data_IF_831491626990
#
_entry.id   IF_831491626990
#
_cell.length_a   1.000
_cell.length_b   1.000
_cell.length_c   1.000
_cell.angle_alpha   90.00
_cell.angle_beta   90.00
_cell.angle_gamma   90.00
#
_symmetry.space_group_name_H-M   'P 1'
#
loop_
_entity.id
_entity.type
_entity.pdbx_description
1 polymer ?
#
# COMPACT_ATOMS: atom_id res chain seq x y z
N UNK A 1 -6.64 -10.84 24.89
CA UNK A 1 -6.60 -12.06 24.71
C UNK A 1 -5.37 -12.59 24.37
N UNK A 2 -4.08 -13.91 24.39
CA UNK A 2 -3.02 -14.16 23.79
C UNK A 2 -3.43 -14.70 22.58
N UNK A 3 -2.64 -14.87 21.27
CA UNK A 3 -2.95 -15.89 20.12
C UNK A 3 -2.55 -17.09 20.67
N UNK A 4 -3.80 -18.67 20.72
CA UNK A 4 -2.64 -19.67 21.61
C UNK A 4 -1.80 -20.37 20.18
N UNK A 5 -0.73 -21.15 20.77
CA UNK A 5 -0.21 -21.84 19.65
C UNK A 5 -0.94 -22.55 18.68
N UNK A 6 -1.17 -21.98 16.97
CA UNK A 6 -1.16 -22.90 16.31
C UNK A 6 -2.78 -22.56 16.12
N UNK A 7 -2.78 -21.45 17.19
CA UNK A 7 -4.21 -21.27 17.05
C UNK A 7 -5.02 -19.65 16.65
N UNK A 8 -5.74 -18.98 16.00
CA UNK A 8 -6.73 -18.22 16.26
C UNK A 8 -7.53 -17.24 16.66
N UNK A 9 -7.30 -16.30 17.33
CA UNK A 9 -8.04 -15.42 18.07
C UNK A 9 -9.13 -14.75 16.94
N UNK A 10 -10.41 -15.07 16.96
CA UNK A 10 -11.59 -14.67 16.20
C UNK A 10 -12.13 -13.30 16.66
N UNK A 11 -11.91 -12.18 16.18
CA UNK A 11 -12.45 -10.44 17.01
C UNK A 11 -13.97 -10.27 16.10
N UNK A 12 -14.88 -9.93 16.19
CA UNK A 12 -15.97 -8.88 15.89
C UNK A 12 -16.51 -7.98 16.41
N UNK A 13 -16.53 -7.02 15.50
CA UNK A 13 -16.74 -5.51 15.74
C UNK A 13 -18.08 -4.97 15.34
N UNK A 14 -19.14 -4.32 15.82
CA UNK A 14 -20.44 -4.19 15.69
C UNK A 14 -21.58 -5.63 16.03
N UNK A 15 -22.59 -5.64 16.06
CA UNK A 15 -23.67 -5.83 16.88
C UNK A 15 -24.16 -7.39 15.86
N UNK A 16 -23.76 -7.29 14.90
CA UNK A 16 -23.85 -9.25 14.02
C UNK A 16 -22.72 -9.83 14.33
N UNK A 17 -21.63 -9.07 14.06
CA UNK A 17 -20.25 -9.36 14.52
C UNK A 17 -19.95 -10.23 16.06
N UNK A 18 -20.57 -9.31 17.02
CA UNK A 18 -20.28 -9.72 18.32
C UNK A 18 -20.98 -10.64 18.52
N UNK A 19 -22.04 -11.28 18.19
CA UNK A 19 -23.59 -11.67 18.35
C UNK A 19 -22.91 -13.14 18.08
N UNK A 20 -22.07 -13.34 16.69
CA UNK A 20 -21.81 -14.30 16.17
C UNK A 20 -20.74 -14.73 16.85
N UNK A 21 -19.66 -14.02 16.98
CA UNK A 21 -18.46 -14.66 18.43
C UNK A 21 -18.92 -15.26 19.21
N UNK A 22 -20.06 -14.20 20.03
CA UNK A 22 -21.08 -15.45 20.99
C UNK A 22 -21.44 -16.47 21.26
N UNK A 23 -22.04 -16.67 20.10
CA UNK A 23 -22.72 -17.72 19.46
C UNK A 23 -21.71 -19.01 19.55
N UNK A 24 -20.39 -18.91 18.48
CA UNK A 24 -19.63 -19.44 18.51
C UNK A 24 -18.79 -20.00 19.63
N UNK A 25 -18.88 -19.28 20.57
CA UNK A 25 -17.79 -19.27 22.09
C UNK A 25 -19.50 -19.80 22.78
N UNK A 26 -20.39 -20.21 22.91
CA UNK A 26 -21.33 -20.76 23.67
C UNK A 26 -21.64 -21.72 23.24
N UNK A 27 -21.59 -21.93 21.84
CA UNK A 27 -21.61 -23.47 21.34
C UNK A 27 -20.31 -24.20 21.40
N UNK A 28 -19.25 -23.96 21.73
CA UNK A 28 -18.26 -24.90 21.54
C UNK A 28 -17.92 -25.05 19.92
N UNK A 29 -18.37 -24.33 18.95
CA UNK A 29 -18.39 -24.77 17.57
C UNK A 29 -17.08 -24.92 16.93
N UNK A 30 -17.02 -25.85 15.94
CA UNK A 30 -16.04 -26.25 15.17
C UNK A 30 -16.27 -25.10 13.72
N UNK A 31 -15.12 -23.96 13.78
CA UNK A 31 -15.10 -22.85 12.98
C UNK A 31 -14.36 -23.38 12.07
N UNK A 32 -14.66 -23.67 10.38
CA UNK A 32 -13.77 -23.84 9.40
C UNK A 32 -13.57 -22.62 9.02
N UNK A 33 -12.23 -21.84 9.28
CA UNK A 33 -11.89 -20.55 8.34
C UNK A 33 -11.28 -21.04 6.88
N UNK A 34 -11.86 -20.13 5.67
CA UNK A 34 -11.25 -20.18 4.28
C UNK A 34 -11.21 -19.30 3.59
N UNK A 35 -9.54 -19.08 3.51
CA UNK A 35 -8.87 -18.00 2.78
C UNK A 35 -9.50 -17.97 0.72
N UNK A 36 -9.77 -16.63 0.70
CA UNK A 36 -9.86 -16.88 -0.91
C UNK A 36 -9.31 -15.43 -1.50
N UNK A 37 -8.48 -15.47 -2.35
CA UNK A 37 -7.88 -13.92 -2.67
C UNK A 37 -8.21 -14.30 -4.26
N UNK A 38 -9.34 -13.26 -4.41
CA UNK A 38 -9.99 -13.35 -5.74
C UNK A 38 -9.57 -12.31 -6.69
N UNK A 39 -9.59 -11.99 -8.13
CA UNK A 39 -9.33 -11.07 -8.63
C UNK A 39 -7.82 -11.15 -9.27
N UNK A 40 -7.41 -11.96 -9.29
CA UNK A 40 -5.55 -12.53 -9.84
C UNK A 40 -6.17 -13.74 -10.54
N UNK A 41 -5.52 -13.53 -11.87
CA UNK A 41 -5.41 -14.51 -13.00
C UNK A 41 -4.93 -15.96 -12.59
N UNK A 42 -3.56 -15.46 -11.76
CA UNK A 42 -2.47 -16.79 -11.22
C UNK A 42 -2.47 -16.62 -9.78
N UNK A 43 -2.33 -17.78 -9.16
CA UNK A 43 -2.36 -18.20 -7.81
C UNK A 43 -1.03 -17.13 -7.23
N UNK A 44 -1.11 -15.86 -6.56
CA UNK A 44 0.16 -15.32 -6.31
C UNK A 44 0.93 -15.71 -5.51
N UNK A 45 2.47 -15.90 -5.30
CA UNK A 45 3.07 -15.99 -4.08
C UNK A 45 3.30 -14.88 -3.00
N UNK A 46 3.40 -13.46 -3.39
CA UNK A 46 3.02 -12.41 -2.71
C UNK A 46 2.01 -11.52 -2.84
N UNK A 47 1.51 -11.05 -1.99
CA UNK A 47 1.08 -9.74 -2.47
C UNK A 47 1.32 -8.51 -1.33
N UNK A 48 1.30 -7.69 -1.92
CA UNK A 48 1.51 -5.76 -1.18
C UNK A 48 0.21 -5.20 -1.22
N UNK A 49 -0.56 -5.15 -0.55
CA UNK A 49 -1.52 -3.59 -0.63
C UNK A 49 -1.01 -2.67 -0.28
N UNK A 50 -1.76 -1.83 -1.43
CA UNK A 50 -1.17 -0.34 -1.21
C UNK A 50 -3.07 0.67 -1.20
N UNK A 51 -2.81 1.77 -1.62
CA UNK A 51 -4.42 2.67 -1.98
C UNK A 51 -3.47 4.15 -2.07
N UNK A 52 -4.22 4.74 -2.98
CA UNK A 52 -5.37 4.16 -4.05
C UNK A 52 -4.46 3.72 -5.13
N UNK A 53 -4.90 3.14 -6.43
CA UNK A 53 -4.80 3.27 -7.84
C UNK A 53 -4.49 4.97 -8.03
N UNK A 54 -3.33 4.75 -8.77
CA UNK A 54 -2.72 6.23 -9.28
C UNK A 54 -3.09 6.40 -10.74
N UNK A 55 -2.91 5.03 -11.59
CA UNK A 55 -2.70 5.01 -13.33
C UNK A 55 -3.16 3.62 -13.27
N UNK A 56 -4.67 3.68 -14.33
CA UNK A 56 -4.77 2.56 -15.05
C UNK A 56 -5.18 2.08 -16.12
N UNK A 57 -4.58 1.61 -16.59
CA UNK A 57 -4.42 1.13 -17.88
C UNK A 57 -4.13 2.24 -18.96
N UNK A 58 -3.13 2.94 -18.34
CA UNK A 58 -2.22 4.30 -19.43
C UNK A 58 -3.02 5.28 -19.02
N UNK A 59 -3.99 5.52 -17.88
CA UNK A 59 -4.58 6.68 -17.80
C UNK A 59 -4.63 7.19 -16.24
N UNK A 60 -4.08 8.31 -16.14
CA UNK A 60 -4.29 8.97 -14.83
C UNK A 60 -5.44 8.68 -14.41
N UNK A 61 -5.94 8.25 -13.07
CA UNK A 61 -6.98 8.16 -12.33
C UNK A 61 -6.29 8.57 -10.81
N UNK A 62 -5.69 9.44 -10.37
CA UNK A 62 -5.05 10.14 -9.31
C UNK A 62 -6.23 10.74 -9.16
N UNK A 63 -6.66 12.11 -9.73
CA UNK A 63 -7.59 13.18 -9.71
C UNK A 63 -8.78 12.75 -9.73
N UNK A 64 -9.47 11.43 -9.59
CA UNK A 64 -10.71 11.05 -9.33
C UNK A 64 -10.79 9.92 -8.21
N UNK A 65 -9.29 9.69 -7.36
CA UNK A 65 -9.36 8.48 -6.71
C UNK A 65 -10.21 8.64 -5.46
N UNK A 66 -10.93 10.11 -4.77
CA UNK A 66 -11.87 9.53 -4.01
C UNK A 66 -13.05 8.89 -4.58
N UNK A 67 -13.49 9.65 -6.25
CA UNK A 67 -15.02 8.94 -6.35
C UNK A 67 -14.79 7.09 -6.39
N UNK A 68 -13.17 6.89 -7.02
CA UNK A 68 -12.86 5.59 -7.02
C UNK A 68 -12.64 4.41 -6.39
N UNK A 69 -12.23 4.99 -5.06
CA UNK A 69 -11.99 4.04 -3.99
C UNK A 69 -11.66 5.01 -2.67
N UNK A 70 -12.32 5.99 -2.80
CA UNK A 70 -12.49 6.78 -1.49
C UNK A 70 -11.58 7.30 -0.40
N UNK A 71 -11.16 7.90 -1.98
CA UNK A 71 -9.61 8.92 -0.69
C UNK A 71 -10.62 10.20 -0.10
N UNK A 72 -9.75 11.32 0.22
CA UNK A 72 -10.32 11.89 1.11
C UNK A 72 -9.36 13.09 0.78
N UNK A 73 -9.74 14.59 0.55
CA UNK A 73 -8.92 15.97 0.15
C UNK A 73 -7.58 16.25 1.08
N UNK A 74 -8.12 15.91 2.03
CA UNK A 74 -6.44 16.11 2.58
C UNK A 74 -5.62 14.84 2.28
N UNK A 75 -5.74 14.10 1.86
CA UNK A 75 -4.95 13.07 1.35
C UNK A 75 -4.63 13.11 -0.08
N UNK A 76 -5.42 12.98 -0.72
CA UNK A 76 -5.56 12.97 -2.48
C UNK A 76 -5.39 14.20 -3.05
N UNK A 77 -5.65 15.29 -2.63
CA UNK A 77 -5.42 16.57 -3.16
C UNK A 77 -4.01 17.51 -2.59
N UNK A 78 -4.12 17.37 -1.64
CA UNK A 78 -2.82 17.94 -0.58
C UNK A 78 -1.40 17.12 -1.31
N UNK A 79 -0.62 18.05 -1.68
CA UNK A 79 0.68 17.82 -1.63
C UNK A 79 1.57 16.59 -0.17
N UNK A 80 2.05 15.71 -0.74
CA UNK A 80 2.47 14.72 0.26
C UNK A 80 3.89 14.24 0.09
N UNK A 81 4.99 13.57 0.70
CA UNK A 81 6.20 12.49 0.36
C UNK A 81 5.05 11.52 -0.31
N UNK A 82 5.46 10.70 -1.19
CA UNK A 82 4.80 9.42 -1.65
C UNK A 82 5.61 8.27 -1.73
N UNK A 83 5.21 7.35 -1.79
CA UNK A 83 5.89 6.03 -2.49
C UNK A 83 4.79 5.14 -2.89
N UNK A 84 5.20 4.83 -4.10
CA UNK A 84 4.45 4.04 -5.22
C UNK A 84 5.29 3.24 -5.82
N UNK A 85 4.37 2.16 -6.61
CA UNK A 85 4.76 1.14 -7.20
C UNK A 85 4.03 1.18 -9.25
N UNK A 86 4.67 1.16 -9.54
CA UNK A 86 4.43 1.02 -10.93
C UNK A 86 4.84 0.08 -12.05
N UNK A 87 3.93 -0.45 -12.97
CA UNK A 87 4.56 -1.27 -13.87
C UNK A 87 4.15 -0.92 -15.39
N UNK A 88 5.36 -0.92 -16.49
CA UNK A 88 5.03 -0.59 -17.90
C UNK A 88 4.14 -1.73 -18.65
N UNK A 89 3.69 -1.18 -19.38
CA UNK A 89 2.66 -2.10 -20.40
C UNK A 89 2.70 -3.05 -20.61
N UNK A 90 4.30 -3.85 -20.92
CA UNK A 90 4.78 -4.91 -21.79
C UNK A 90 4.98 -5.89 -20.23
N UNK A 91 4.58 -5.21 -18.70
CA UNK A 91 5.30 -5.76 -17.61
C UNK A 91 6.41 -6.66 -17.23
N UNK A 92 7.13 -5.67 -18.09
CA UNK A 92 8.90 -6.44 -17.76
C UNK A 92 9.86 -5.19 -16.77
N UNK A 93 9.03 -4.11 -16.79
CA UNK A 93 9.36 -2.98 -15.76
C UNK A 93 8.69 -2.62 -14.60
N UNK A 94 9.21 -3.11 -13.39
CA UNK A 94 8.77 -2.50 -12.39
C UNK A 94 9.37 -1.36 -11.93
N UNK A 95 8.88 -0.15 -11.66
CA UNK A 95 9.38 1.02 -11.19
C UNK A 95 9.15 1.18 -9.32
N UNK A 96 10.11 1.28 -8.56
CA UNK A 96 9.77 1.56 -7.83
C UNK A 96 10.00 2.92 -7.28
N UNK A 97 9.19 4.41 -6.89
CA UNK A 97 9.60 5.65 -6.72
C UNK A 97 9.09 6.00 -5.58
N UNK A 98 10.12 7.03 -5.17
CA UNK A 98 9.51 7.43 -3.87
C UNK A 98 9.73 9.01 -4.68
N UNK A 99 9.02 10.39 -4.01
CA UNK A 99 9.15 11.41 -3.71
C UNK A 99 8.80 12.08 -2.53
N UNK A 100 10.08 12.76 -2.39
CA UNK A 100 10.53 13.31 -1.11
C UNK A 100 9.01 14.51 -1.12
N UNK A 101 9.40 15.14 0.33
CA UNK A 101 8.70 16.07 0.09
C UNK A 101 8.54 16.83 1.96
N UNK A 102 7.38 17.89 1.86
CA UNK A 102 7.55 19.01 3.20
C UNK A 102 9.05 19.42 3.27
N UNK A 103 9.58 19.81 2.22
CA UNK A 103 10.64 20.36 2.57
C UNK A 103 11.27 21.82 1.10
N UNK A 104 11.63 22.26 1.68
CA UNK A 104 11.46 24.03 0.69
C UNK A 104 11.88 23.85 -0.50
N UNK A 105 12.90 22.91 -0.96
CA UNK A 105 13.06 21.95 -2.35
C UNK A 105 11.95 20.91 -2.75
N UNK A 106 11.66 20.46 -2.27
CA UNK A 106 10.57 19.35 -2.83
C UNK A 106 9.30 19.67 -1.47
N UNK A 107 7.83 19.82 -2.38
CA UNK A 107 6.94 20.23 -1.80
C UNK A 107 6.16 18.78 -1.87
N UNK A 108 6.05 17.89 -2.42
CA UNK A 108 5.62 16.57 -2.74
C UNK A 108 4.64 16.56 -3.43
N UNK A 109 4.14 15.89 -3.60
CA UNK A 109 2.85 15.34 -4.74
C UNK A 109 1.25 14.96 -4.12
N UNK A 110 0.10 15.67 -4.45
CA UNK A 110 -1.34 15.40 -4.83
C UNK A 110 -1.10 14.08 -5.21
N UNK A 111 -2.15 13.04 -5.41
CA UNK A 111 -2.58 12.00 -6.23
C UNK A 111 -2.05 12.57 -7.80
N UNK A 112 -3.22 13.06 -8.49
CA UNK A 112 -3.14 13.78 -9.09
C UNK A 112 -1.51 13.37 -10.11
N UNK A 113 -0.86 14.38 -9.95
CA UNK A 113 0.44 14.85 -9.78
C UNK A 113 1.22 14.07 -9.60
N UNK A 114 0.94 12.68 -8.63
CA UNK A 114 1.92 11.26 -8.83
C UNK A 114 1.26 10.57 -9.67
N UNK A 115 0.55 10.45 -10.17
CA UNK A 115 -0.15 9.66 -11.05
C UNK A 115 0.46 10.41 -13.00
N UNK A 116 0.56 11.64 -12.87
CA UNK A 116 0.86 12.78 -14.04
C UNK A 116 2.69 12.23 -14.53
N UNK A 117 3.31 12.14 -13.13
CA UNK A 117 4.92 11.78 -12.78
C UNK A 117 5.10 10.28 -13.35
N UNK A 118 4.25 8.98 -12.85
CA UNK A 118 4.66 7.86 -13.15
C UNK A 118 4.15 7.36 -14.76
N UNK A 119 2.84 8.62 -15.30
CA UNK A 119 2.67 8.04 -16.92
C UNK A 119 4.01 8.82 -17.27
N UNK A 120 4.48 9.76 -17.31
CA UNK A 120 5.59 10.13 -18.13
C UNK A 120 7.08 9.23 -17.86
N UNK A 121 6.89 8.61 -16.65
CA UNK A 121 7.76 7.43 -16.17
C UNK A 121 7.63 6.52 -17.64
N UNK A 122 6.60 6.36 -17.88
CA UNK A 122 5.87 4.92 -18.69
C UNK A 122 4.90 3.98 -17.74
N UNK A 123 4.51 4.50 -17.04
CA UNK A 123 3.82 3.84 -16.05
C UNK A 123 2.29 3.21 -16.93
N UNK A 124 2.11 2.18 -17.34
CA UNK A 124 0.86 1.70 -17.56
C UNK A 124 -0.19 1.16 -16.14
N UNK A 125 0.19 1.02 -15.14
CA UNK A 125 -0.74 0.15 -14.34
C UNK A 125 0.32 0.84 -12.99
N UNK A 126 -0.51 2.04 -11.81
CA UNK A 126 0.29 2.06 -10.76
C UNK A 126 -0.28 2.57 -9.85
N UNK A 127 -0.01 2.23 -8.51
CA UNK A 127 -0.38 2.43 -7.32
C UNK A 127 0.43 3.55 -6.29
N UNK A 128 -0.47 3.67 -5.31
CA UNK A 128 0.64 4.65 -4.41
C UNK A 128 0.37 4.02 -3.26
N UNK A 129 1.84 4.08 -2.31
CA UNK A 129 1.98 3.31 -1.21
C UNK A 129 1.84 3.93 0.61
N UNK A 130 2.05 3.78 1.40
CA UNK A 130 2.48 4.76 2.56
C UNK A 130 3.23 5.24 2.40
N UNK A 131 2.87 7.22 2.25
CA UNK A 131 3.67 7.69 2.21
C UNK A 131 4.48 8.66 3.34
N UNK A 132 3.34 9.99 2.89
CA UNK A 132 4.19 11.08 4.17
C UNK A 132 5.49 10.60 4.87
N UNK A 133 5.97 10.67 6.39
CA UNK A 133 7.13 9.93 6.95
C UNK A 133 7.40 9.17 7.09
N UNK A 134 6.80 8.04 6.52
CA UNK A 134 6.77 6.68 5.87
C UNK A 134 7.73 6.17 4.28
N UNK A 135 7.37 7.93 3.60
CA UNK A 135 8.49 7.50 2.43
C UNK A 135 10.03 7.39 2.16
N UNK A 136 10.16 6.11 2.03
CA UNK A 136 12.19 5.56 2.49
C UNK A 136 11.91 4.92 1.53
N UNK A 137 13.06 5.01 0.61
CA UNK A 137 13.87 4.82 -0.47
C UNK A 137 15.80 3.82 -0.30
N UNK A 138 15.44 2.29 0.04
CA UNK A 138 16.76 2.28 0.02
C UNK A 138 17.23 1.92 -0.93
N UNK A 139 18.55 2.05 -1.46
CA UNK A 139 19.72 0.92 -2.23
C UNK A 139 20.74 1.02 -1.67
N UNK A 140 21.26 -0.50 -2.14
CA UNK A 140 22.39 -0.55 -1.54
C UNK A 140 23.45 -0.28 -0.16
N UNK A 141 22.69 -0.47 0.96
CA UNK A 141 23.19 0.12 1.63
C UNK A 141 22.51 1.35 2.76
N UNK A 142 22.07 2.30 1.81
CA UNK A 142 21.38 3.30 2.31
C UNK A 142 20.51 4.13 2.04
N UNK A 143 19.52 4.97 2.62
CA UNK A 143 18.78 5.81 2.27
C UNK A 143 18.85 6.29 1.57
N UNK A 144 18.28 6.71 0.12
CA UNK A 144 18.75 7.38 -0.79
C UNK A 144 17.52 9.13 -1.40
N UNK A 145 16.84 9.20 -0.43
CA UNK A 145 15.89 10.12 -0.61
C UNK A 145 15.95 10.91 1.05
N UNK A 146 14.99 11.69 1.00
CA UNK A 146 15.04 12.65 2.69
C UNK A 146 13.83 12.23 3.30
N UNK A 147 13.92 11.52 4.17
CA UNK A 147 12.28 10.98 5.04
C UNK A 147 11.91 12.77 6.05
N UNK A 148 10.87 12.44 5.53
CA UNK A 148 10.14 14.26 6.10
C UNK A 148 10.24 14.27 7.53
N UNK A 149 10.10 13.23 8.28
CA UNK A 149 9.92 13.17 9.65
C UNK A 149 11.05 14.10 10.52
N UNK A 150 10.75 15.08 11.52
CA UNK A 150 11.72 15.66 12.12
C UNK A 150 13.10 14.63 12.92
N UNK A 151 12.34 13.38 13.01
CA UNK A 151 13.68 12.59 13.61
C UNK A 151 14.08 11.93 12.71
N UNK A 152 14.09 12.36 11.22
CA UNK A 152 14.62 11.22 10.19
C UNK A 152 13.28 10.17 9.97
N UNK A 153 14.28 9.16 9.61
CA UNK A 153 13.64 7.62 8.84
C UNK A 153 12.80 7.07 9.94
N UNK A 154 11.71 6.96 9.57
CA UNK A 154 10.08 6.15 10.55
C UNK A 154 10.36 4.84 9.86
N UNK A 155 10.21 4.53 11.50
CA UNK A 155 9.77 2.66 11.38
C UNK A 155 8.50 2.52 10.53
N UNK A 156 8.51 1.49 9.48
CA UNK A 156 7.45 0.80 9.12
C UNK A 156 6.87 0.13 9.59
N UNK A 157 5.32 -0.81 9.21
CA UNK A 157 5.18 -2.04 9.79
C UNK A 157 5.54 -3.08 8.42
N UNK A 158 6.17 -3.16 7.26
CA UNK A 158 6.45 -3.78 6.21
C UNK A 158 7.32 -2.92 4.98
N UNK A 159 7.93 -3.52 3.91
CA UNK A 159 8.45 -3.30 3.21
C UNK A 159 8.51 -4.22 2.16
N UNK A 160 9.06 -3.02 0.78
CA UNK A 160 9.23 -4.05 -0.22
C UNK A 160 10.24 -4.12 -0.84
N UNK A 161 11.01 -5.10 -0.86
CA UNK A 161 12.51 -5.06 -1.21
C UNK A 161 12.65 -6.37 -2.05
N UNK A 162 13.27 -5.70 -3.13
CA UNK A 162 13.92 -6.58 -4.49
C UNK A 162 15.22 -6.64 -4.17
N UNK A 163 15.75 -7.94 -4.20
CA UNK A 163 17.32 -8.38 -4.16
C UNK A 163 17.56 -9.54 -5.23
N UNK A 164 18.86 -9.89 -5.31
CA UNK A 164 19.13 -11.06 -6.05
C UNK A 164 19.40 -12.19 -5.30
N UNK A 165 18.77 -13.57 -5.02
CA UNK A 165 19.01 -14.70 -4.62
C UNK A 165 20.39 -14.88 -4.54
N UNK A 166 21.31 -14.71 -3.46
CA UNK A 166 22.59 -15.71 -3.60
C UNK A 166 21.89 -16.71 -3.52
N UNK A 167 22.67 -17.62 -4.06
CA UNK A 167 22.54 -19.17 -4.38
C UNK A 167 23.74 -19.89 -3.58
#
# INVERSE_FOLDING_TARGET
>A
TSIPPHGIVLSGTGTEAVAFVAEVARAGAIVKVTHRIAGSAVAPRAVVGGWPRVVQSGRNVGGIADSLEGTFPRFGENRHPRSALAIARDSTTLLMVVVDGRRPWSVGMSLRELGDALLALGAWDAMNLDGGGSSTLWIRGRVVNYPSDPTGERAVGNALFVGTHQR
#
